data_IF_078751844611
#
_entry.id   IF_078751844611
#
_cell.length_a   1.000
_cell.length_b   1.000
_cell.length_c   1.000
_cell.angle_alpha   90.00
_cell.angle_beta   90.00
_cell.angle_gamma   90.00
#
_symmetry.space_group_name_H-M   'P 1'
#
loop_
_entity.id
_entity.type
_entity.pdbx_description
1 polymer ?
#
# COMPACT_ATOMS: atom_id res chain seq x y z
N UNK A 1 -2.56 16.90 -6.65
CA UNK A 1 -2.22 15.89 -6.29
C UNK A 1 -2.61 15.86 -4.80
N UNK A 2 -3.47 14.26 -4.45
CA UNK A 2 -3.86 14.64 -3.13
C UNK A 2 -2.15 14.26 -2.06
N UNK A 3 -1.76 13.21 -2.21
CA UNK A 3 -0.87 12.52 -2.07
C UNK A 3 0.91 13.01 -2.78
N UNK A 4 1.85 13.39 -1.86
CA UNK A 4 3.35 13.86 -1.94
C UNK A 4 4.45 12.74 -1.01
N UNK A 5 5.09 12.50 -1.83
CA UNK A 5 6.48 12.05 -1.19
C UNK A 5 7.75 13.05 -1.67
N UNK A 6 8.09 13.43 -0.30
CA UNK A 6 9.63 14.48 -0.33
C UNK A 6 10.82 13.75 -0.84
N UNK A 7 10.88 12.72 -0.85
CA UNK A 7 12.06 11.86 -0.42
C UNK A 7 11.61 10.44 -1.00
N UNK A 8 12.22 9.55 -1.88
CA UNK A 8 12.39 8.55 -2.01
C UNK A 8 13.74 7.56 -1.59
N UNK A 9 13.62 7.00 -0.08
CA UNK A 9 14.87 6.03 0.00
C UNK A 9 15.95 7.04 0.62
N UNK A 10 16.24 8.23 1.43
CA UNK A 10 17.20 8.72 2.02
C UNK A 10 18.92 8.34 2.63
N UNK A 11 18.51 6.79 3.00
CA UNK A 11 19.33 5.92 3.24
C UNK A 11 19.98 5.10 2.44
N UNK A 12 19.23 4.78 1.57
CA UNK A 12 20.02 3.93 -0.06
C UNK A 12 20.84 5.42 -0.99
N UNK A 13 20.11 6.40 -1.09
CA UNK A 13 20.84 7.19 -1.79
C UNK A 13 22.30 7.54 -1.13
N UNK A 14 22.25 8.36 0.50
CA UNK A 14 23.59 8.18 1.48
C UNK A 14 24.47 6.97 1.46
N UNK A 15 23.96 5.93 1.80
CA UNK A 15 24.54 4.90 1.57
C UNK A 15 25.39 4.15 0.51
N UNK A 16 24.71 4.49 -0.69
CA UNK A 16 24.94 3.66 -1.94
C UNK A 16 25.87 4.87 -2.85
N UNK A 17 25.47 6.52 -2.69
CA UNK A 17 26.32 7.31 -2.88
C UNK A 17 27.53 7.73 -2.30
N UNK A 18 27.26 7.92 -0.80
CA UNK A 18 28.40 8.82 -0.24
C UNK A 18 29.44 7.78 0.80
N UNK A 19 28.94 6.04 0.48
CA UNK A 19 29.46 5.72 2.22
C UNK A 19 30.31 4.30 1.27
N UNK A 20 28.87 3.75 0.10
CA UNK A 20 30.14 2.64 -0.62
C UNK A 20 30.24 3.23 -1.70
N UNK A 21 30.09 4.40 -2.48
CA UNK A 21 30.71 5.37 -3.57
C UNK A 21 30.33 3.99 -4.56
N UNK A 22 28.57 3.64 -5.02
CA UNK A 22 28.37 2.62 -6.03
C UNK A 22 27.55 4.00 -6.97
N UNK A 23 26.85 4.60 -6.21
CA UNK A 23 26.25 5.65 -6.86
C UNK A 23 26.55 6.84 -7.20
N UNK A 24 26.34 8.04 -8.06
CA UNK A 24 26.92 9.42 -7.95
C UNK A 24 26.28 9.99 -6.64
N UNK A 25 27.38 11.03 -6.32
CA UNK A 25 28.79 10.98 -6.70
C UNK A 25 30.12 10.43 -6.50
N UNK A 26 29.34 8.69 -5.67
CA UNK A 26 30.68 7.92 -5.86
C UNK A 26 31.49 8.21 -4.94
N UNK A 27 31.53 9.13 -3.29
CA UNK A 27 31.91 9.09 -2.34
C UNK A 27 31.78 7.71 -1.72
N UNK A 28 33.06 8.01 -1.03
CA UNK A 28 33.44 6.65 0.19
C UNK A 28 33.33 7.65 1.86
N UNK A 29 33.06 8.34 2.16
CA UNK A 29 33.27 9.55 3.02
C UNK A 29 32.21 9.21 3.88
N UNK A 30 32.23 8.62 5.77
CA UNK A 30 31.15 8.43 6.42
C UNK A 30 30.82 9.71 7.17
N UNK A 31 31.64 10.69 7.26
CA UNK A 31 31.08 12.13 7.83
C UNK A 31 30.51 12.88 7.07
N UNK A 32 30.63 12.86 5.45
CA UNK A 32 29.97 13.44 4.86
C UNK A 32 28.56 12.85 4.12
N UNK A 33 28.84 11.57 4.83
CA UNK A 33 27.74 10.40 4.08
C UNK A 33 26.43 11.26 5.51
N UNK A 34 26.90 10.66 6.88
CA UNK A 34 26.16 11.79 7.81
C UNK A 34 25.09 13.21 7.75
N UNK A 35 26.26 14.24 7.08
CA UNK A 35 25.45 15.35 7.17
C UNK A 35 24.77 15.44 5.73
N UNK A 36 24.85 14.67 4.79
CA UNK A 36 24.03 14.73 3.43
C UNK A 36 22.52 13.89 4.18
N UNK A 37 22.53 12.74 5.37
CA UNK A 37 21.45 12.43 5.61
C UNK A 37 20.51 13.58 6.47
N UNK A 38 21.63 14.01 7.31
CA UNK A 38 20.85 15.45 7.86
C UNK A 38 20.00 16.56 7.01
N UNK A 39 20.81 16.37 6.26
CA UNK A 39 20.47 17.73 5.02
C UNK A 39 18.96 17.52 4.69
N UNK A 40 19.32 16.03 3.88
CA UNK A 40 18.29 15.56 3.31
C UNK A 40 16.56 15.45 4.08
N UNK A 41 16.95 14.97 5.35
CA UNK A 41 15.89 14.88 6.54
C UNK A 41 15.58 16.91 7.12
N UNK A 42 16.23 17.67 6.94
CA UNK A 42 15.73 18.77 7.29
C UNK A 42 15.32 19.51 5.91
N UNK A 43 15.52 19.34 4.45
CA UNK A 43 15.07 19.35 3.50
C UNK A 43 13.24 18.96 3.14
N UNK A 44 13.29 17.55 4.28
CA UNK A 44 11.78 17.27 3.96
C UNK A 44 11.16 17.91 4.86
N UNK A 45 11.75 18.44 5.91
CA UNK A 45 10.83 19.51 7.38
C UNK A 45 10.24 20.66 6.38
N UNK A 46 11.09 21.48 5.95
CA UNK A 46 11.09 22.68 5.60
C UNK A 46 10.08 22.53 4.12
N UNK A 47 10.08 21.69 3.39
CA UNK A 47 9.45 20.84 2.19
C UNK A 47 8.12 20.89 2.69
N UNK A 48 7.77 20.13 3.78
CA UNK A 48 6.18 19.59 4.31
C UNK A 48 5.95 21.10 5.02
N UNK A 49 6.29 22.01 5.45
CA UNK A 49 5.92 22.77 5.72
C UNK A 49 5.86 24.51 4.78
N UNK A 50 6.74 24.05 4.10
CA UNK A 50 6.63 25.38 2.89
C UNK A 50 4.96 24.77 1.83
N UNK A 51 5.01 23.24 1.89
CA UNK A 51 3.58 22.45 0.63
C UNK A 51 2.57 22.99 1.70
N UNK A 52 2.61 22.70 3.31
CA UNK A 52 1.30 22.91 3.86
C UNK A 52 0.74 24.61 4.17
N UNK A 53 1.72 25.61 3.91
CA UNK A 53 1.58 26.91 3.66
C UNK A 53 0.67 27.17 2.20
N UNK A 54 1.23 26.66 1.11
CA UNK A 54 0.13 26.70 -0.25
C UNK A 54 -1.32 26.67 -0.10
N UNK A 55 -2.11 27.86 0.07
CA UNK A 55 -3.43 27.90 -0.12
C UNK A 55 -4.49 26.82 -0.91
N UNK A 56 -4.97 26.10 0.18
CA UNK A 56 -5.99 24.76 -0.73
C UNK A 56 -5.16 23.90 -0.75
N UNK A 57 -4.25 23.47 0.04
CA UNK A 57 -2.87 22.02 0.12
C UNK A 57 -3.65 21.77 1.57
N UNK A 58 -4.74 22.06 2.66
CA UNK A 58 -5.22 21.15 3.83
C UNK A 58 -5.42 20.31 3.48
N UNK A 59 -5.91 19.35 2.32
CA UNK A 59 -6.33 17.82 2.06
C UNK A 59 -5.30 17.44 1.63
N UNK A 60 -4.24 17.99 0.98
CA UNK A 60 -2.65 17.49 0.71
C UNK A 60 -1.71 16.57 1.79
N UNK A 61 -1.92 15.29 1.33
CA UNK A 61 -0.55 14.42 2.78
C UNK A 61 0.32 14.32 1.95
N UNK A 62 1.38 14.76 2.79
CA UNK A 62 2.65 14.63 2.59
C UNK A 62 3.31 13.99 3.61
N UNK A 63 4.45 13.14 3.05
CA UNK A 63 5.19 11.75 3.95
C UNK A 63 6.42 11.69 2.98
N UNK A 64 7.65 11.33 3.54
CA UNK A 64 8.72 10.73 3.03
C UNK A 64 8.49 8.97 3.18
N UNK A 65 9.35 8.79 2.03
CA UNK A 65 9.61 6.99 1.52
C UNK A 65 10.92 6.33 2.38
N UNK A 66 10.56 5.62 3.20
CA UNK A 66 12.03 5.16 4.08
C UNK A 66 12.24 3.62 3.81
N UNK A 67 13.11 3.63 3.37
CA UNK A 67 13.75 1.88 3.10
C UNK A 67 13.90 1.29 4.52
N UNK A 68 13.93 0.17 4.45
CA UNK A 68 14.44 -1.00 5.32
C UNK A 68 14.54 -1.77 5.36
N UNK A 69 16.13 -2.42 5.08
CA UNK A 69 16.77 -3.34 5.15
C UNK A 69 17.02 -3.57 6.97
N UNK A 70 16.86 -5.60 6.64
CA UNK A 70 17.94 -5.59 8.40
C UNK A 70 19.34 -6.41 8.20
N UNK A 71 19.56 -5.61 9.24
CA UNK A 71 21.23 -6.10 9.52
C UNK A 71 20.79 -7.11 10.28
N UNK A 72 20.66 -8.18 10.08
CA UNK A 72 21.56 -9.46 11.26
C UNK A 72 22.60 -10.30 11.12
N UNK A 73 23.29 -10.79 12.77
CA UNK A 73 24.39 -11.08 12.72
C UNK A 73 24.76 -12.35 11.88
N UNK A 74 25.12 -12.87 11.07
CA UNK A 74 25.65 -14.17 10.17
C UNK A 74 25.83 -15.01 11.11
N UNK A 75 26.50 -14.54 12.16
CA UNK A 75 26.61 -15.95 13.07
C UNK A 75 26.37 -15.15 14.23
N UNK A 76 25.38 -16.11 14.60
CA UNK A 76 24.47 -15.66 16.02
C UNK A 76 25.49 -15.66 16.94
N UNK A 77 26.67 -16.12 17.35
CA UNK A 77 27.50 -16.16 19.06
C UNK A 77 28.43 -15.35 18.57
N UNK A 78 28.01 -14.49 17.53
CA UNK A 78 29.59 -13.52 17.37
C UNK A 78 29.50 -12.25 17.78
N UNK A 79 30.31 -11.86 19.15
CA UNK A 79 29.75 -10.18 19.40
C UNK A 79 30.54 -9.16 18.52
N UNK A 80 31.25 -9.57 17.48
CA UNK A 80 31.16 -8.52 16.46
C UNK A 80 30.50 -8.21 15.01
N UNK A 81 29.30 -9.51 14.59
CA UNK A 81 28.55 -9.77 13.75
C UNK A 81 27.26 -8.86 14.80
N UNK A 82 27.30 -9.43 16.32
CA UNK A 82 26.15 -8.04 16.64
C UNK A 82 26.25 -6.64 16.63
N UNK A 83 26.87 -6.35 17.16
CA UNK A 83 28.08 -4.73 17.08
C UNK A 83 27.53 -4.14 15.76
N UNK A 84 28.03 -4.71 14.59
CA UNK A 84 28.08 -4.03 13.35
C UNK A 84 26.71 -4.08 13.16
N UNK A 85 26.13 -5.29 13.17
CA UNK A 85 24.81 -5.31 12.78
C UNK A 85 23.81 -4.58 13.58
N UNK A 86 24.21 -4.16 15.23
CA UNK A 86 23.91 -3.08 15.41
C UNK A 86 23.63 -1.86 15.13
N UNK A 87 24.73 -1.52 15.01
CA UNK A 87 25.72 -0.12 14.22
C UNK A 87 24.89 0.16 12.92
N UNK A 88 24.76 -0.83 11.98
CA UNK A 88 23.87 -0.79 10.69
C UNK A 88 22.57 -0.46 10.91
N UNK A 89 22.00 -1.07 11.73
CA UNK A 89 20.30 -0.68 12.34
C UNK A 89 20.13 0.56 12.58
N UNK A 90 20.91 1.05 13.71
CA UNK A 90 20.96 1.96 14.21
C UNK A 90 21.00 3.04 13.00
N UNK A 91 22.23 3.29 12.11
CA UNK A 91 22.50 4.76 11.56
C UNK A 91 21.60 4.76 10.44
N UNK A 92 20.98 3.18 9.73
CA UNK A 92 20.16 2.80 8.93
C UNK A 92 19.13 3.15 8.75
N UNK A 93 18.53 2.78 9.96
CA UNK A 93 16.81 2.26 10.08
C UNK A 93 16.63 3.58 11.18
N UNK A 94 17.00 2.84 12.49
CA UNK A 94 16.71 4.01 13.24
C UNK A 94 16.74 5.83 13.52
N UNK A 95 18.03 5.73 13.12
CA UNK A 95 18.29 7.22 13.30
C UNK A 95 17.64 7.99 12.43
N UNK A 96 17.17 8.07 11.38
CA UNK A 96 16.11 8.44 10.22
C UNK A 96 14.49 8.66 10.88
N UNK A 97 14.39 7.31 11.21
CA UNK A 97 13.16 7.62 12.01
C UNK A 97 12.91 8.34 13.62
N UNK A 98 13.94 8.00 14.73
CA UNK A 98 13.93 8.58 15.68
C UNK A 98 14.02 10.43 15.22
N UNK A 99 14.99 10.92 14.26
CA UNK A 99 14.87 12.30 13.85
C UNK A 99 13.36 12.50 13.77
N UNK A 100 12.27 11.95 12.67
CA UNK A 100 11.62 12.45 12.37
C UNK A 100 10.03 12.19 13.48
N UNK A 101 10.71 11.56 14.73
CA UNK A 101 9.75 11.53 15.85
C UNK A 101 10.11 12.10 16.58
N UNK A 102 11.21 12.37 16.66
CA UNK A 102 11.50 13.66 17.86
C UNK A 102 12.15 14.77 17.65
N UNK A 103 12.55 15.03 16.57
CA UNK A 103 13.46 15.79 16.20
C UNK A 103 15.32 16.16 16.47
N UNK A 104 15.38 14.99 17.27
CA UNK A 104 16.60 14.63 17.49
C UNK A 104 17.31 12.67 17.25
N UNK A 105 18.45 12.66 16.53
CA UNK A 105 18.90 11.72 16.76
C UNK A 105 20.31 11.78 16.23
N UNK A 106 21.28 10.45 16.32
CA UNK A 106 22.57 10.65 15.43
C UNK A 106 23.00 9.53 14.76
N UNK A 107 24.15 9.99 14.16
CA UNK A 107 24.48 9.27 13.03
C UNK A 107 25.70 8.98 13.26
N UNK A 108 26.05 7.47 14.23
CA UNK A 108 26.88 7.65 14.98
C UNK A 108 27.69 6.18 14.45
N UNK A 109 28.69 6.18 14.14
CA UNK A 109 29.68 4.73 13.76
C UNK A 109 31.52 5.24 14.97
N UNK A 110 31.80 3.99 15.64
CA UNK A 110 32.55 4.48 16.15
C UNK A 110 33.71 4.44 15.80
N UNK A 111 34.45 5.59 15.83
CA UNK A 111 36.01 6.00 14.93
C UNK A 111 35.90 6.13 13.91
N UNK A 112 34.66 6.31 13.17
CA UNK A 112 34.41 7.40 11.75
C UNK A 112 33.60 8.05 11.71
N UNK A 113 32.48 7.46 11.94
CA UNK A 113 31.42 9.32 12.45
C UNK A 113 30.59 9.71 13.28
N UNK A 114 30.47 10.49 13.97
CA UNK A 114 29.76 11.06 15.04
C UNK A 114 29.05 12.54 14.54
N UNK A 115 27.71 12.41 14.28
CA UNK A 115 26.66 13.35 13.53
C UNK A 115 25.53 13.51 13.91
N UNK A 116 25.69 14.07 15.66
CA UNK A 116 24.18 14.89 15.97
C UNK A 116 23.31 15.54 15.04
N UNK A 117 21.92 14.94 14.99
CA UNK A 117 21.21 16.04 13.97
C UNK A 117 20.42 16.28 15.07
N UNK A 118 19.93 17.54 14.88
CA UNK A 118 18.90 17.86 15.54
C UNK A 118 18.30 19.51 14.89
N UNK A 119 16.74 18.88 14.55
CA UNK A 119 15.73 19.80 14.32
C UNK A 119 14.12 19.76 14.80
N UNK A 120 14.20 20.67 16.15
CA UNK A 120 12.68 20.75 17.00
C UNK A 120 11.47 20.71 16.18
N UNK A 121 11.33 21.21 14.75
CA UNK A 121 10.62 21.39 13.65
C UNK A 121 10.06 19.75 12.84
N UNK A 122 10.82 19.16 13.13
CA UNK A 122 11.01 17.21 12.47
C UNK A 122 9.62 16.88 12.83
N UNK A 123 8.92 16.68 14.23
CA UNK A 123 7.88 15.80 14.92
C UNK A 123 6.76 16.49 14.30
N UNK A 124 6.06 15.48 13.59
CA UNK A 124 4.79 15.92 13.26
C UNK A 124 4.90 16.55 11.63
N UNK A 125 5.65 16.32 10.89
CA UNK A 125 6.27 16.61 9.10
C UNK A 125 5.66 15.14 8.34
N UNK A 126 4.89 14.40 9.19
CA UNK A 126 4.58 13.40 8.21
C UNK A 126 3.03 12.87 8.31
N UNK A 127 2.58 13.23 7.25
CA UNK A 127 0.96 12.89 7.16
C UNK A 127 0.99 11.39 6.96
N UNK A 128 1.87 10.78 6.67
CA UNK A 128 1.96 9.22 6.43
C UNK A 128 3.47 8.86 6.39
N UNK A 129 3.92 8.14 6.32
CA UNK A 129 5.07 7.41 6.02
C UNK A 129 5.38 5.96 5.05
N UNK A 130 6.02 6.31 3.73
CA UNK A 130 6.26 5.20 2.68
C UNK A 130 7.22 3.97 3.54
N UNK A 131 6.95 2.76 3.32
CA UNK A 131 7.74 1.66 3.67
C UNK A 131 8.09 1.13 2.07
N UNK A 132 9.51 1.01 2.04
CA UNK A 132 9.98 -0.29 1.03
C UNK A 132 10.99 -0.87 1.48
N UNK A 133 10.68 -2.07 1.41
CA UNK A 133 11.45 -3.52 2.07
C UNK A 133 11.39 -4.28 1.36
N UNK A 134 12.75 -4.55 1.16
CA UNK A 134 12.96 -6.02 0.24
C UNK A 134 13.52 -7.09 0.98
N UNK A 135 14.39 -7.44 2.20
CA UNK A 135 15.28 -8.39 2.46
C UNK A 135 15.81 -7.63 3.88
N UNK A 136 17.36 -8.44 3.79
CA UNK A 136 18.10 -8.72 4.98
C UNK A 136 19.28 -8.72 4.65
N UNK A 137 20.38 -8.14 5.30
CA UNK A 137 21.67 -8.01 5.22
C UNK A 137 22.04 -9.23 6.26
N UNK A 138 23.40 -10.00 6.21
CA UNK A 138 24.04 -10.64 7.12
C UNK A 138 25.33 -9.90 7.03
N UNK A 139 25.46 -9.61 8.57
CA UNK A 139 26.96 -8.79 8.74
C UNK A 139 27.50 -9.95 9.36
N UNK A 140 28.94 -9.80 8.56
CA UNK A 140 30.10 -10.65 9.57
C UNK A 140 30.95 -9.80 9.78
N UNK A 141 31.31 -9.74 11.08
CA UNK A 141 31.88 -8.34 11.55
C UNK A 141 33.65 -9.20 11.30
N UNK A 142 34.55 -8.26 11.17
CA UNK A 142 36.11 -8.22 11.21
C UNK A 142 36.73 -7.64 12.13
N UNK A 143 38.18 -8.35 12.55
CA UNK A 143 39.21 -7.51 13.15
C UNK A 143 39.67 -6.89 12.05
N UNK A 144 39.74 -5.97 11.25
CA UNK A 144 40.32 -5.15 9.81
C UNK A 144 39.26 -3.79 10.26
N UNK A 145 40.07 -2.51 10.17
CA UNK A 145 39.98 -1.67 10.56
C UNK A 145 39.76 -0.95 9.71
N UNK A 146 40.13 -1.03 8.24
CA UNK A 146 39.81 -0.90 7.11
C UNK A 146 38.59 -1.61 6.50
N UNK A 147 38.44 -3.15 6.60
CA UNK A 147 37.30 -3.38 6.56
C UNK A 147 36.38 -4.11 7.61
N UNK A 148 35.81 -3.22 8.57
CA UNK A 148 35.50 -4.29 9.98
C UNK A 148 34.14 -5.14 9.79
N UNK A 149 33.63 -4.61 8.53
CA UNK A 149 32.74 -5.99 8.41
C UNK A 149 32.43 -5.75 6.92
N UNK A 150 31.58 -7.74 6.62
CA UNK A 150 31.49 -7.71 5.62
C UNK A 150 29.40 -8.12 5.50
N UNK A 151 28.99 -8.14 3.97
CA UNK A 151 27.85 -8.38 3.90
C UNK A 151 28.26 -10.38 3.17
N UNK A 152 27.20 -11.35 3.69
CA UNK A 152 27.68 -12.86 3.53
C UNK A 152 26.02 -13.29 3.66
N UNK A 153 26.31 -14.56 2.86
CA UNK A 153 24.57 -15.50 2.69
C UNK A 153 24.75 -16.68 3.64
N UNK A 154 23.66 -17.02 4.06
CA UNK A 154 23.92 -18.21 4.60
C UNK A 154 23.18 -19.86 3.38
N UNK A 155 23.62 -20.22 3.58
CA UNK A 155 23.83 -21.98 2.52
C UNK A 155 22.22 -21.86 2.34
N UNK A 156 21.49 -22.05 3.43
CA UNK A 156 19.91 -21.86 3.41
C UNK A 156 19.19 -21.36 2.55
N UNK A 157 19.54 -20.02 3.15
CA UNK A 157 18.82 -19.05 2.25
C UNK A 157 18.36 -18.97 0.68
N UNK A 158 16.77 -18.65 0.38
CA UNK A 158 16.62 -18.62 -0.81
C UNK A 158 16.88 -17.48 -1.59
N UNK A 159 17.62 -17.28 -2.38
CA UNK A 159 18.26 -16.30 -2.63
C UNK A 159 17.44 -15.60 -3.80
N UNK A 160 17.58 -14.25 -4.32
CA UNK A 160 17.00 -13.25 -5.29
C UNK A 160 18.26 -12.94 -6.65
N UNK A 161 17.57 -12.77 -7.73
CA UNK A 161 18.72 -11.85 -8.40
C UNK A 161 19.29 -11.29 -8.19
N UNK A 162 19.37 -10.34 -7.14
CA UNK A 162 19.89 -8.84 -6.51
C UNK A 162 20.64 -9.41 -5.45
N UNK A 163 21.11 -10.77 -5.05
CA UNK A 163 22.14 -11.63 -4.19
C UNK A 163 21.39 -11.37 -2.71
N UNK A 164 20.17 -10.90 -2.37
CA UNK A 164 20.21 -11.11 -0.74
C UNK A 164 19.00 -12.06 -0.62
N UNK A 165 18.44 -12.62 0.32
CA UNK A 165 17.92 -13.50 0.51
C UNK A 165 16.34 -13.11 0.93
N UNK A 166 15.58 -13.90 0.65
CA UNK A 166 13.68 -13.47 0.92
C UNK A 166 13.61 -14.11 2.39
N UNK A 167 13.49 -12.78 2.91
CA UNK A 167 13.03 -13.00 4.54
C UNK A 167 11.45 -11.92 4.50
N UNK A 168 10.30 -12.92 4.37
CA UNK A 168 9.58 -11.88 4.73
C UNK A 168 8.87 -11.64 6.37
N UNK A 169 9.16 -12.67 7.42
CA UNK A 169 9.71 -12.69 8.65
C UNK A 169 9.97 -11.06 9.34
N UNK A 170 11.23 -10.49 7.94
CA UNK A 170 11.61 -9.18 8.48
C UNK A 170 10.58 -8.24 7.75
N UNK A 171 10.26 -8.75 6.90
CA UNK A 171 8.92 -7.24 6.90
C UNK A 171 8.13 -7.20 7.58
N UNK A 172 7.80 -8.37 8.26
CA UNK A 172 6.66 -7.81 9.64
C UNK A 172 7.30 -7.01 10.35
N UNK A 173 8.37 -7.33 10.64
CA UNK A 173 9.86 -6.58 11.94
C UNK A 173 9.31 -4.88 11.15
N UNK A 174 9.93 -5.11 9.92
CA UNK A 174 10.09 -3.55 9.29
C UNK A 174 8.61 -2.78 9.66
N UNK A 175 7.55 -3.52 9.13
CA UNK A 175 5.79 -3.28 9.56
C UNK A 175 5.70 -2.51 11.07
N UNK A 176 6.43 -3.43 11.81
CA UNK A 176 6.18 -2.85 13.65
C UNK A 176 7.52 -1.86 13.80
N UNK A 177 8.47 -2.06 13.40
CA UNK A 177 9.54 -0.52 13.47
C UNK A 177 9.15 0.75 12.91
N UNK A 178 8.38 0.95 11.62
CA UNK A 178 7.81 1.68 10.67
C UNK A 178 6.71 2.43 11.72
N UNK A 179 5.81 1.58 12.24
CA UNK A 179 4.47 1.80 12.73
C UNK A 179 4.79 2.74 14.12
N UNK A 180 6.01 2.43 15.24
CA UNK A 180 6.14 3.58 15.69
C UNK A 180 6.57 4.97 15.62
N UNK A 181 6.28 5.51 14.18
CA UNK A 181 6.58 6.50 14.04
C UNK A 181 4.55 7.19 14.49
N UNK A 182 4.18 6.61 14.37
CA UNK A 182 2.46 6.90 14.52
C UNK A 182 1.64 8.03 13.67
N UNK A 183 2.08 7.32 12.30
CA UNK A 183 1.31 7.48 11.31
C UNK A 183 0.98 7.02 10.23
N UNK A 184 -0.03 6.85 9.03
CA UNK A 184 -0.66 5.59 8.13
C UNK A 184 0.81 5.31 7.68
N UNK A 185 0.88 4.25 7.06
CA UNK A 185 1.93 3.49 6.33
C UNK A 185 1.69 2.69 5.19
N UNK A 186 1.85 3.50 4.12
CA UNK A 186 1.75 2.95 2.81
C UNK A 186 3.34 2.25 2.53
N UNK A 187 3.06 0.81 1.72
CA UNK A 187 4.17 -0.18 1.54
C UNK A 187 4.23 0.38 0.09
N UNK A 188 5.14 1.02 -0.10
CA UNK A 188 5.43 1.80 -1.20
C UNK A 188 6.30 0.90 -2.26
N UNK A 189 6.89 0.16 -1.40
CA UNK A 189 7.75 -1.09 -2.62
C UNK A 189 8.17 -2.11 -1.56
N UNK A 190 7.74 -3.34 -2.23
CA UNK A 190 7.79 -4.73 -1.91
C UNK A 190 7.91 -5.45 -3.19
N UNK A 191 9.01 -6.50 -3.21
CA UNK A 191 9.46 -6.94 -4.67
C UNK A 191 10.82 -7.61 -4.52
N UNK A 192 10.82 -8.34 -5.60
CA UNK A 192 11.93 -9.35 -5.34
C UNK A 192 12.75 -8.94 -7.15
N UNK A 193 13.64 -9.57 -7.43
CA UNK A 193 14.22 -9.74 -8.76
C UNK A 193 14.22 -11.15 -9.26
N UNK A 194 13.76 -12.20 -9.93
CA UNK A 194 13.42 -12.97 -10.05
C UNK A 194 13.41 -13.40 -11.32
N UNK A 195 14.30 -13.63 -12.50
CA UNK A 195 14.30 -13.61 -13.99
C UNK A 195 13.47 -15.08 -14.58
N UNK A 196 13.78 -16.07 -13.80
CA UNK A 196 13.08 -17.30 -14.16
C UNK A 196 11.86 -17.89 -13.44
N UNK A 197 11.17 -16.74 -12.98
CA UNK A 197 10.03 -16.71 -11.95
C UNK A 197 9.66 -17.90 -11.44
N UNK A 198 10.72 -18.57 -10.23
CA UNK A 198 10.66 -19.54 -9.59
C UNK A 198 10.43 -19.48 -8.22
N UNK A 199 10.55 -17.78 -7.93
CA UNK A 199 10.93 -17.99 -6.44
C UNK A 199 9.66 -16.84 -6.15
N UNK A 200 8.95 -16.35 -7.25
CA UNK A 200 8.63 -15.42 -7.06
C UNK A 200 6.85 -15.81 -6.51
N UNK A 201 6.47 -16.75 -6.61
CA UNK A 201 5.02 -17.21 -6.06
C UNK A 201 5.06 -17.19 -4.40
N UNK A 202 6.37 -17.63 -4.21
CA UNK A 202 7.01 -17.90 -2.87
C UNK A 202 6.85 -16.90 -1.56
N UNK A 203 7.22 -15.72 -2.82
CA UNK A 203 7.74 -14.64 -2.45
C UNK A 203 6.60 -13.62 -2.24
N UNK A 204 5.57 -13.81 -2.92
CA UNK A 204 4.16 -13.24 -3.33
C UNK A 204 3.60 -13.72 -1.54
N UNK A 205 3.45 -15.28 -1.30
CA UNK A 205 2.51 -15.65 -0.55
C UNK A 205 2.89 -15.25 1.10
N UNK A 206 4.12 -15.58 0.96
CA UNK A 206 5.00 -15.24 2.67
C UNK A 206 4.70 -13.69 3.20
N UNK A 207 4.81 -12.97 1.63
CA UNK A 207 4.81 -11.66 2.13
C UNK A 207 3.16 -11.23 2.17
N UNK A 208 2.87 -11.26 1.91
CA UNK A 208 1.39 -11.00 1.80
C UNK A 208 1.06 -11.67 3.06
N UNK A 209 1.35 -13.07 3.53
CA UNK A 209 0.97 -13.19 4.52
C UNK A 209 1.74 -12.76 6.09
N UNK A 210 2.75 -12.01 5.99
CA UNK A 210 3.78 -11.02 6.83
C UNK A 210 2.75 -10.01 7.22
N UNK A 211 2.25 -9.37 5.64
CA UNK A 211 1.20 -7.68 5.58
C UNK A 211 0.15 -8.40 6.64
N UNK A 212 -0.69 -9.57 6.19
CA UNK A 212 -2.40 -9.56 6.67
C UNK A 212 -1.51 -10.01 8.62
N UNK A 213 -0.69 -10.43 8.85
CA UNK A 213 0.14 -10.48 10.25
C UNK A 213 -0.17 -9.32 11.37
N UNK A 214 0.42 -8.00 10.64
CA UNK A 214 0.76 -6.53 10.90
C UNK A 214 -0.78 -6.47 10.86
N UNK A 215 -1.62 -6.21 9.84
CA UNK A 215 -3.09 -6.05 9.43
C UNK A 215 -4.12 -6.29 11.07
N UNK A 216 -3.74 -7.92 11.02
CA UNK A 216 -4.35 -8.28 12.76
C UNK A 216 -4.63 -7.45 13.94
N UNK A 217 -2.49 -7.16 13.91
CA UNK A 217 -1.98 -6.67 14.87
C UNK A 217 -2.98 -5.03 15.05
N UNK A 218 -3.55 -4.75 14.32
CA UNK A 218 -3.83 -3.36 13.76
C UNK A 218 -3.22 -2.82 13.53
N UNK A 219 -1.97 -2.54 13.17
CA UNK A 219 -1.02 -1.65 12.33
C UNK A 219 -1.60 -1.19 11.01
N UNK A 220 -1.81 0.81 11.41
CA UNK A 220 -2.31 1.50 10.24
C UNK A 220 -2.01 1.51 8.71
N UNK A 221 -2.00 0.30 8.06
CA UNK A 221 -1.59 0.33 6.70
C UNK A 221 -2.63 0.54 5.51
N UNK A 222 -2.46 1.35 4.73
CA UNK A 222 -3.71 1.86 4.10
C UNK A 222 -3.16 1.30 2.78
N UNK A 223 -1.99 1.14 2.10
CA UNK A 223 -2.02 0.71 0.83
C UNK A 223 -0.59 -0.21 0.70
N UNK A 224 -0.61 -1.33 -0.07
CA UNK A 224 0.46 -1.80 -0.66
C UNK A 224 0.66 -1.68 -2.62
N UNK A 225 1.88 -1.64 -2.59
CA UNK A 225 2.57 -1.10 -4.22
C UNK A 225 3.74 -2.64 -4.26
N UNK A 226 3.41 -3.10 -5.01
CA UNK A 226 4.47 -4.27 -5.87
C UNK A 226 5.25 -3.59 -6.83
N UNK A 227 6.45 -3.55 -5.98
CA UNK A 227 7.63 -3.83 -6.79
C UNK A 227 8.36 -4.64 -7.80
N UNK A 228 7.85 -4.51 -9.25
CA UNK A 228 7.06 -3.43 -10.03
C UNK A 228 6.38 -4.10 -10.69
N UNK A 229 5.41 -3.02 -11.06
CA UNK A 229 4.35 -3.42 -12.49
C UNK A 229 4.75 -4.21 -13.39
N UNK A 230 5.86 -3.47 -14.08
CA UNK A 230 6.71 -4.56 -15.44
C UNK A 230 8.20 -4.21 -14.75
N UNK A 231 8.83 -4.75 -15.50
CA UNK A 231 10.67 -4.61 -15.76
C UNK A 231 11.01 -3.50 -16.42
N UNK A 232 11.84 -2.95 -15.19
CA UNK A 232 12.46 -1.51 -15.91
C UNK A 232 13.97 -2.02 -15.60
N UNK A 233 14.63 -0.60 -16.05
CA UNK A 233 15.90 0.06 -15.39
C UNK A 233 15.89 -0.26 -14.04
N UNK A 234 16.78 -1.02 -13.68
CA UNK A 234 17.39 -0.98 -12.18
C UNK A 234 18.59 -0.49 -11.93
N UNK A 235 18.69 0.48 -11.91
CA UNK A 235 20.14 1.72 -11.51
C UNK A 235 20.96 1.50 -12.25
N UNK A 236 22.13 0.31 -11.64
CA UNK A 236 23.62 -0.16 -11.86
C UNK A 236 23.92 -1.32 -12.39
N UNK A 237 22.67 -1.78 -11.95
CA UNK A 237 22.25 -2.98 -12.57
C UNK A 237 21.68 -3.24 -14.38
N UNK A 238 20.96 -2.09 -14.50
CA UNK A 238 20.45 -1.59 -15.46
C UNK A 238 19.12 -2.87 -16.38
N UNK A 239 19.21 -3.09 -17.37
CA UNK A 239 18.20 -4.22 -17.29
C UNK A 239 18.02 -5.71 -17.23
N UNK A 240 19.59 -5.92 -15.74
CA UNK A 240 19.42 -7.29 -15.59
C UNK A 240 18.16 -7.83 -14.66
N UNK A 241 18.18 -6.80 -13.80
CA UNK A 241 16.99 -7.46 -12.53
C UNK A 241 15.71 -7.92 -13.35
N UNK A 242 15.07 -8.31 -12.72
CA UNK A 242 13.93 -8.60 -13.42
C UNK A 242 12.30 -8.77 -12.49
N UNK A 243 12.22 -7.26 -11.93
CA UNK A 243 11.22 -7.02 -10.89
C UNK A 243 10.06 -7.38 -11.22
N UNK A 244 9.46 -6.88 -12.47
CA UNK A 244 8.24 -6.99 -13.37
C UNK A 244 7.18 -7.80 -12.64
N UNK A 245 5.94 -7.40 -12.46
CA UNK A 245 4.71 -8.60 -12.67
C UNK A 245 4.42 -9.03 -14.14
N UNK A 246 4.99 -7.96 -15.03
CA UNK A 246 4.66 -8.57 -16.26
C UNK A 246 6.34 -8.44 -16.34
N UNK A 247 6.69 -9.25 -17.58
CA UNK A 247 7.97 -8.97 -18.50
C UNK A 247 7.41 -8.10 -19.48
N UNK A 248 9.24 -7.40 -19.83
CA UNK A 248 8.67 -7.10 -21.12
C UNK A 248 9.77 -7.19 -22.08
N UNK A 249 9.30 -7.18 -23.59
CA UNK A 249 10.29 -7.12 -24.22
C UNK A 249 10.44 -5.76 -24.71
N UNK A 250 12.20 -5.58 -24.77
CA UNK A 250 12.73 -4.09 -25.18
C UNK A 250 12.48 -3.84 -26.13
N UNK A 251 12.42 -4.48 -27.18
CA UNK A 251 12.71 -4.38 -28.61
C UNK A 251 11.61 -3.80 -29.02
N UNK A 252 10.28 -5.34 -28.67
CA UNK A 252 8.81 -4.81 -28.98
C UNK A 252 7.63 -4.13 -28.44
N UNK A 253 8.46 -3.85 -27.29
CA UNK A 253 7.47 -3.46 -26.01
C UNK A 253 6.45 -4.28 -25.38
N UNK A 254 5.96 -5.59 -25.90
CA UNK A 254 5.45 -6.32 -25.71
C UNK A 254 5.61 -6.64 -23.97
N UNK A 255 4.01 -6.89 -23.26
CA UNK A 255 3.82 -6.77 -22.25
C UNK A 255 3.42 -8.18 -21.99
N UNK A 256 4.32 -9.24 -21.03
CA UNK A 256 2.99 -10.42 -20.54
C UNK A 256 3.09 -10.34 -19.07
N UNK A 257 1.95 -11.05 -19.08
CA UNK A 257 2.17 -11.24 -17.32
C UNK A 257 3.00 -12.80 -16.98
N UNK A 258 3.81 -12.44 -16.00
CA UNK A 258 5.10 -13.95 -15.87
C UNK A 258 2.99 -14.83 -14.48
N UNK A 259 3.66 -15.82 -15.20
CA UNK A 259 3.27 -16.73 -14.11
C UNK A 259 3.34 -17.39 -12.63
N UNK A 260 4.04 -17.33 -12.26
CA UNK A 260 4.44 -16.88 -10.83
C UNK A 260 3.87 -15.38 -10.12
N UNK A 261 3.47 -14.38 -11.24
CA UNK A 261 2.79 -12.83 -10.67
C UNK A 261 1.16 -13.40 -10.26
N UNK A 262 0.91 -14.70 -11.02
CA UNK A 262 -0.87 -15.11 -10.35
C UNK A 262 -1.26 -15.08 -8.74
N UNK A 263 -0.45 -15.52 -8.30
CA UNK A 263 -0.95 -15.39 -6.82
C UNK A 263 -1.19 -13.99 -6.39
N UNK A 264 -0.70 -12.78 -6.88
CA UNK A 264 -0.39 -11.33 -6.46
C UNK A 264 -2.03 -10.66 -7.30
N UNK A 265 -2.88 -11.11 -8.64
CA UNK A 265 -3.23 -10.96 -9.45
C UNK A 265 -4.80 -11.45 -8.77
N UNK A 266 -4.64 -13.07 -8.48
CA UNK A 266 -5.57 -13.46 -7.39
C UNK A 266 -6.08 -12.82 -6.35
N UNK A 267 -5.05 -12.39 -5.58
CA UNK A 267 -4.93 -11.96 -3.96
C UNK A 267 -5.97 -10.69 -4.88
N UNK A 268 -5.45 -9.36 -5.32
CA UNK A 268 -6.46 -8.15 -5.85
C UNK A 268 -7.44 -8.32 -6.46
N UNK A 269 -7.76 -9.18 -6.98
CA UNK A 269 -9.19 -9.78 -7.79
C UNK A 269 -10.19 -10.18 -7.39
N UNK A 270 -9.59 -11.22 -6.01
CA UNK A 270 -10.66 -11.97 -5.19
C UNK A 270 -10.88 -11.16 -3.88
N UNK A 271 -9.98 -9.88 -3.12
CA UNK A 271 -10.38 -8.54 -2.20
C UNK A 271 -11.00 -7.84 -2.52
N UNK A 272 -11.47 -7.47 -3.50
CA UNK A 272 -12.26 -6.59 -4.28
C UNK A 272 -14.09 -7.01 -4.21
N UNK A 273 -14.21 -8.20 -3.43
CA UNK A 273 -15.48 -8.50 -3.43
C UNK A 273 -15.57 -8.98 -1.89
N UNK A 274 -14.18 -9.39 -1.13
CA UNK A 274 -14.41 -10.40 -0.16
C UNK A 274 -15.00 -8.89 1.25
N UNK A 275 -14.23 -8.33 1.47
CA UNK A 275 -14.12 -7.49 2.86
C UNK A 275 -15.13 -6.32 2.78
N UNK A 276 -16.19 -6.22 2.04
CA UNK A 276 -17.14 -5.86 1.79
C UNK A 276 -18.79 -6.50 1.95
N UNK A 277 -18.55 -7.71 1.39
CA UNK A 277 -19.43 -8.81 0.97
C UNK A 277 -20.21 -8.64 -0.62
N UNK A 278 -18.87 -8.19 -0.97
CA UNK A 278 -19.60 -7.63 -2.57
C UNK A 278 -19.18 -9.03 -3.34
N UNK A 279 -20.12 -9.22 -4.29
CA UNK A 279 -20.06 -10.85 -5.47
C UNK A 279 -19.57 -9.88 -6.69
N UNK A 280 -20.27 -8.94 -7.31
CA UNK A 280 -20.00 -8.25 -8.31
C UNK A 280 -18.48 -7.21 -8.41
N UNK A 281 -17.79 -7.39 -9.91
CA UNK A 281 -17.09 -6.61 -9.88
C UNK A 281 -16.89 -5.40 -11.11
N UNK A 282 -16.01 -4.66 -10.88
CA UNK A 282 -16.00 -3.96 -12.19
C UNK A 282 -15.87 -4.13 -12.95
N UNK A 283 -16.48 -4.12 -14.54
CA UNK A 283 -16.16 -4.59 -16.21
C UNK A 283 -16.66 -5.97 -16.10
N UNK A 284 -17.27 -6.17 -15.09
CA UNK A 284 -18.48 -7.29 -15.13
C UNK A 284 -19.60 -6.90 -15.73
N UNK A 285 -20.34 -8.38 -16.59
CA UNK A 285 -21.74 -7.93 -16.89
C UNK A 285 -22.41 -8.23 -16.07
N UNK A 286 -23.50 -7.40 -15.14
CA UNK A 286 -24.41 -7.70 -13.94
C UNK A 286 -25.20 -8.94 -14.25
N UNK A 287 -25.56 -9.97 -13.26
CA UNK A 287 -26.62 -10.70 -13.92
C UNK A 287 -27.90 -9.94 -14.24
N UNK A 288 -28.53 -10.88 -15.10
CA UNK A 288 -29.81 -10.32 -15.69
C UNK A 288 -31.11 -11.08 -14.58
N UNK A 289 -31.84 -10.09 -13.70
CA UNK A 289 -33.18 -10.82 -12.90
C UNK A 289 -34.32 -9.21 -12.64
N UNK A 290 -35.40 -10.00 -12.38
CA UNK A 290 -36.20 -9.46 -12.33
C UNK A 290 -36.81 -8.56 -11.30
N UNK A 291 -37.63 -7.33 -11.41
CA UNK A 291 -37.90 -6.80 -10.64
C UNK A 291 -39.35 -6.61 -10.61
N UNK A 292 -39.76 -6.83 -8.99
CA UNK A 292 -41.40 -6.27 -8.80
C UNK A 292 -40.98 -5.29 -8.24
N UNK A 293 -41.37 -4.09 -8.71
CA UNK A 293 -42.25 -2.67 -7.72
C UNK A 293 -43.12 -2.55 -7.40
N UNK A 294 -42.60 -1.37 -6.61
CA UNK A 294 -44.41 -1.50 -5.01
C UNK A 294 -45.13 -0.82 -5.95
N UNK A 295 -45.58 -0.49 -7.55
CA UNK A 295 -46.17 0.24 -7.67
C UNK A 295 -46.96 -1.41 -8.49
N UNK A 296 -46.68 -2.68 -8.54
CA UNK A 296 -47.24 -3.92 -9.27
C UNK A 296 -46.54 -4.07 -10.38
N UNK A 297 -45.61 -3.18 -11.07
CA UNK A 297 -44.95 -3.60 -12.30
C UNK A 297 -43.77 -4.36 -12.03
N UNK A 298 -43.82 -5.17 -13.63
CA UNK A 298 -42.36 -6.05 -13.52
C UNK A 298 -41.45 -5.67 -14.77
N UNK A 299 -40.18 -5.32 -14.47
CA UNK A 299 -39.78 -4.94 -15.03
C UNK A 299 -38.09 -5.77 -15.00
N UNK A 300 -37.56 -6.21 -16.56
CA UNK A 300 -36.13 -7.00 -16.19
C UNK A 300 -35.30 -5.87 -16.45
N UNK A 301 -34.10 -6.16 -16.00
CA UNK A 301 -32.74 -5.89 -15.77
C UNK A 301 -32.46 -5.51 -17.39
N UNK A 302 -32.63 -6.48 -17.91
CA UNK A 302 -32.38 -6.18 -19.71
C UNK A 302 -32.91 -5.21 -20.90
N UNK A 303 -34.02 -5.28 -20.19
CA UNK A 303 -35.05 -4.23 -20.73
C UNK A 303 -34.75 -2.55 -20.49
N UNK A 304 -33.66 -2.47 -19.76
CA UNK A 304 -33.02 -1.27 -19.49
C UNK A 304 -31.67 -0.84 -20.06
N UNK A 305 -31.28 -2.02 -21.09
CA UNK A 305 -30.17 -1.76 -21.88
C UNK A 305 -30.48 -0.50 -22.61
N UNK A 306 -28.79 0.44 -22.50
CA UNK A 306 -28.72 1.46 -23.24
C UNK A 306 -29.20 3.05 -22.37
N UNK A 307 -29.50 2.38 -20.92
CA UNK A 307 -29.18 3.26 -19.66
C UNK A 307 -28.54 2.90 -19.19
N UNK A 308 -28.33 4.09 -18.23
CA UNK A 308 -26.86 4.01 -16.76
C UNK A 308 -28.14 3.43 -15.56
N UNK A 309 -28.09 2.67 -15.50
CA UNK A 309 -28.83 2.15 -14.19
C UNK A 309 -27.97 2.16 -12.82
N UNK A 310 -28.55 2.90 -11.85
CA UNK A 310 -28.09 2.68 -10.42
C UNK A 310 -29.05 1.80 -9.41
N UNK A 311 -28.61 0.90 -8.84
CA UNK A 311 -29.25 -0.03 -8.17
C UNK A 311 -28.86 0.52 -6.63
N UNK A 312 -29.94 1.08 -5.34
CA UNK A 312 -29.67 1.19 -4.38
C UNK A 312 -30.30 0.35 -3.69
N UNK A 313 -29.30 -0.72 -2.62
CA UNK A 313 -29.93 -1.75 -2.30
C UNK A 313 -30.21 -0.76 -0.45
N UNK A 314 -31.51 -1.25 0.01
CA UNK A 314 -32.15 -0.50 0.98
C UNK A 314 -32.75 -1.44 1.90
N UNK A 315 -33.17 -0.52 3.05
CA UNK A 315 -34.03 -1.34 3.89
C UNK A 315 -34.66 -0.18 5.29
N UNK A 316 -35.65 -0.52 5.71
CA UNK A 316 -36.79 0.65 6.52
C UNK A 316 -35.62 0.54 7.94
N UNK A 317 -34.72 -0.37 8.32
CA UNK A 317 -33.66 -0.26 8.91
C UNK A 317 -32.34 0.42 9.23
N UNK A 318 -32.22 0.52 7.75
CA UNK A 318 -31.17 0.99 7.20
C UNK A 318 -31.02 2.68 7.57
N UNK A 319 -30.18 2.91 8.68
CA UNK A 319 -29.44 4.15 9.15
C UNK A 319 -29.17 5.08 7.86
N UNK A 320 -27.98 4.16 7.36
CA UNK A 320 -27.35 4.98 5.65
C UNK A 320 -28.20 5.32 5.19
N UNK A 321 -28.92 4.44 4.60
CA UNK A 321 -30.18 4.32 3.12
C UNK A 321 -30.92 5.59 4.07
N UNK A 322 -31.60 6.04 4.60
CA UNK A 322 -32.23 6.89 5.29
C UNK A 322 -31.32 8.55 5.12
N UNK A 323 -30.40 8.18 5.20
CA UNK A 323 -29.41 9.71 5.15
C UNK A 323 -29.41 9.63 3.43
N UNK A 324 -28.81 8.72 3.07
CA UNK A 324 -28.99 8.81 1.22
C UNK A 324 -30.06 9.06 0.37
N UNK A 325 -30.66 8.55 0.71
CA UNK A 325 -32.38 8.40 -0.34
C UNK A 325 -32.97 9.95 -0.53
N UNK A 326 -33.01 10.78 0.55
CA UNK A 326 -33.32 12.20 -0.06
C UNK A 326 -32.31 12.78 -1.19
N UNK A 327 -30.72 12.36 -0.76
CA UNK A 327 -29.96 12.97 -1.49
C UNK A 327 -30.02 12.32 -3.51
N UNK A 328 -29.79 11.16 -3.24
CA UNK A 328 -30.47 9.90 -4.41
C UNK A 328 -32.15 10.69 -5.12
N UNK A 329 -32.54 11.26 -4.35
CA UNK A 329 -33.94 11.62 -4.98
C UNK A 329 -33.13 12.91 -5.86
N UNK A 330 -32.72 13.45 -4.66
CA UNK A 330 -32.58 15.39 -5.88
C UNK A 330 -31.47 15.37 -6.55
N UNK A 331 -30.50 14.47 -6.13
CA UNK A 331 -29.09 14.84 -6.97
C UNK A 331 -28.66 13.77 -7.95
N UNK A 332 -29.31 12.71 -8.38
CA UNK A 332 -29.20 11.82 -8.87
C UNK A 332 -30.53 11.67 -9.86
N UNK A 333 -31.86 11.19 -9.54
CA UNK A 333 -33.52 10.78 -9.93
C UNK A 333 -33.82 12.07 -10.61
N UNK A 334 -33.72 13.01 -9.64
CA UNK A 334 -34.04 14.55 -10.03
C UNK A 334 -34.00 15.17 -11.19
N UNK A 335 -32.49 15.18 -11.28
CA UNK A 335 -30.82 15.73 -12.03
C UNK A 335 -31.01 15.17 -13.53
N UNK A 336 -31.61 13.47 -13.63
CA UNK A 336 -31.08 12.67 -14.48
C UNK A 336 -31.96 11.27 -15.29
N UNK A 337 -33.40 11.55 -14.96
CA UNK A 337 -34.03 10.66 -14.83
C UNK A 337 -34.58 10.93 -16.21
N UNK A 338 -34.62 12.24 -17.03
CA UNK A 338 -34.73 12.37 -18.54
C UNK A 338 -33.96 12.83 -19.72
N UNK A 339 -32.54 12.00 -18.87
CA UNK A 339 -30.93 11.91 -19.01
C UNK A 339 -30.47 10.84 -19.99
N UNK A 340 -31.73 9.79 -19.67
CA UNK A 340 -30.98 7.96 -19.76
C UNK A 340 -30.66 7.41 -18.48
N UNK A 341 -30.68 7.91 -17.71
CA UNK A 341 -30.46 7.55 -16.12
C UNK A 341 -31.42 6.75 -15.26
N UNK A 342 -31.39 5.30 -14.85
CA UNK A 342 -32.54 4.95 -14.05
C UNK A 342 -32.06 4.66 -12.45
N UNK A 343 -32.84 4.89 -11.73
CA UNK A 343 -31.79 4.73 -10.15
C UNK A 343 -33.58 4.09 -9.56
N UNK A 344 -33.04 2.89 -8.92
CA UNK A 344 -34.29 2.26 -8.69
C UNK A 344 -33.59 1.44 -7.16
N UNK A 345 -34.63 1.61 -6.23
CA UNK A 345 -34.22 1.52 -4.71
C UNK A 345 -34.51 -0.11 -5.06
N UNK A 346 -33.90 -1.19 -4.36
CA UNK A 346 -34.39 -2.42 -4.26
C UNK A 346 -34.38 -2.92 -2.51
N UNK A 347 -35.37 -2.83 -2.54
CA UNK A 347 -35.40 -3.47 -0.85
C UNK A 347 -35.63 -4.74 0.09
N UNK A 348 -34.63 -4.96 0.67
CA UNK A 348 -33.97 -6.27 1.00
C UNK A 348 -35.03 -6.68 2.02
N UNK A 349 -35.98 -7.96 1.49
CA UNK A 349 -36.73 -8.94 2.60
C UNK A 349 -37.59 -8.38 3.56
N UNK A 350 -37.94 -6.87 3.06
CA UNK A 350 -39.21 -6.65 3.78
C UNK A 350 -40.54 -6.40 2.94
N UNK A 351 -41.79 -6.84 4.26
CA UNK A 351 -42.93 -6.77 3.68
C UNK A 351 -43.27 -5.37 2.87
N UNK A 352 -44.35 -5.29 1.51
CA UNK A 352 -44.50 -4.44 0.35
C UNK A 352 -44.81 -3.36 1.59
N UNK A 353 -45.91 -3.07 2.42
CA UNK A 353 -46.72 -2.36 3.63
C UNK A 353 -45.44 -1.65 3.88
N UNK A 354 -44.80 -1.88 4.43
CA UNK A 354 -43.64 -1.54 5.14
C UNK A 354 -42.48 -0.84 4.35
N UNK A 355 -42.15 -1.09 3.04
CA UNK A 355 -41.42 -0.79 1.81
C UNK A 355 -42.48 0.66 1.72
N UNK A 356 -43.79 0.37 1.45
CA UNK A 356 -44.21 1.60 0.66
C UNK A 356 -44.47 3.01 1.98
N UNK A 357 -44.55 2.50 3.58
CA UNK A 357 -44.35 3.53 4.23
C UNK A 357 -42.96 3.91 4.30
N UNK A 358 -42.01 3.21 4.36
CA UNK A 358 -40.51 3.84 4.24
C UNK A 358 -40.32 4.70 2.96
N UNK A 359 -40.43 4.15 1.52
CA UNK A 359 -40.63 5.26 0.60
C UNK A 359 -41.49 6.36 0.89
N UNK A 360 -42.71 6.33 1.17
CA UNK A 360 -43.09 7.87 1.79
C UNK A 360 -42.75 8.71 2.84
N UNK A 361 -42.36 7.98 3.73
CA UNK A 361 -41.17 8.74 5.16
C UNK A 361 -40.07 9.48 4.73
N UNK A 362 -39.41 8.71 3.66
CA UNK A 362 -37.85 9.12 2.95
C UNK A 362 -38.20 10.09 1.52
N UNK A 363 -40.20 10.25 0.98
CA UNK A 363 -40.00 11.49 0.06
C UNK A 363 -39.80 11.39 -1.16
N UNK A 364 -39.22 9.88 -1.61
CA UNK A 364 -38.45 9.44 -2.71
C UNK A 364 -39.36 9.12 -3.58
N UNK A 365 -39.09 9.41 -4.89
CA UNK A 365 -40.39 9.47 -6.17
C UNK A 365 -39.55 7.75 -7.21
N UNK A 366 -38.31 8.08 -6.97
CA UNK A 366 -37.50 6.35 -7.98
C UNK A 366 -38.42 5.30 -7.54
N UNK A 367 -38.81 4.48 -8.43
CA UNK A 367 -39.03 3.01 -8.12
C UNK A 367 -38.15 2.72 -7.33
N UNK A 368 -38.99 1.53 -5.85
CA UNK A 368 -38.59 0.71 -5.41
C UNK A 368 -39.41 -0.59 -5.94
N UNK A 369 -38.24 -1.84 -5.68
CA UNK A 369 -38.45 -2.89 -5.91
C UNK A 369 -38.69 -3.84 -4.89
N UNK A 370 -39.38 -4.69 -4.13
CA UNK A 370 -39.55 -5.60 -3.41
C UNK A 370 -38.68 -6.54 -4.14
N UNK A 371 -37.66 -7.31 -2.63
CA UNK A 371 -36.83 -8.38 -2.61
C UNK A 371 -36.79 -9.51 -1.40
N UNK A 372 -37.40 -10.29 -1.77
CA UNK A 372 -38.17 -11.21 -0.62
C UNK A 372 -37.19 -12.35 -0.60
N UNK A 373 -36.80 -12.60 0.39
CA UNK A 373 -35.70 -13.05 0.74
C UNK A 373 -34.09 -12.93 -0.13
N UNK A 374 -34.07 -11.84 0.02
CA UNK A 374 -32.67 -11.45 -0.61
C UNK A 374 -31.78 -12.12 -2.03
N UNK A 375 -32.51 -12.15 -3.14
CA UNK A 375 -32.66 -13.10 -4.00
C UNK A 375 -31.75 -12.02 -4.99
N UNK A 376 -32.10 -10.50 -4.76
CA UNK A 376 -31.98 -9.52 -6.07
C UNK A 376 -30.40 -9.41 -4.96
N UNK A 377 -30.49 -8.74 -4.28
CA UNK A 377 -29.25 -8.96 -3.30
C UNK A 377 -28.28 -10.01 -3.14
N UNK A 378 -28.66 -11.19 -3.20
CA UNK A 378 -27.88 -11.88 -3.01
C UNK A 378 -27.18 -11.92 -4.28
N UNK A 379 -27.31 -11.85 -5.39
CA UNK A 379 -26.57 -11.91 -6.55
C UNK A 379 -25.57 -10.65 -6.96
N UNK A 380 -25.53 -9.66 -6.02
CA UNK A 380 -24.84 -8.53 -5.83
C UNK A 380 -23.48 -8.53 -4.62
N UNK A 381 -23.79 -9.11 -3.38
CA UNK A 381 -23.68 -9.24 -1.85
C UNK A 381 -23.92 -10.17 -1.25
N UNK A 382 -23.20 -11.14 -0.42
CA UNK A 382 -23.09 -12.01 0.63
C UNK A 382 -25.06 -11.43 1.41
N UNK A 383 -25.87 -12.29 1.28
CA UNK A 383 -26.83 -12.44 2.09
C UNK A 383 -26.96 -11.66 3.44
N UNK A 384 -25.66 -12.20 3.89
CA UNK A 384 -25.36 -12.07 5.35
C UNK A 384 -24.58 -10.78 5.66
N UNK A 385 -24.35 -10.45 4.63
CA UNK A 385 -23.78 -8.81 5.09
C UNK A 385 -25.06 -7.97 5.15
N UNK A 386 -24.34 -6.75 5.57
CA UNK A 386 -25.66 -5.56 6.09
C UNK A 386 -25.88 -4.59 4.83
N UNK A 387 -27.15 -4.26 4.36
CA UNK A 387 -27.45 -3.10 3.00
C UNK A 387 -26.26 -2.02 3.19
#
# INVERSE_FOLDING_TARGET
>A
VPIWCTFNEPSVFVAQGYFNGIFPPGKKDPVLAGAVLENMLNAHVETYHLLKAIPGSEKVKIGLVKNIFQFDPLRRWHLLDWAFSKILNDVYTNAPLEFLKTGKSSFYMPGMVDNEMLNPEAPGTLDFIGLNYYSRMHVKGRLNPEEPFVFDTRHQDIMTDMGYPLYAEGFYRALKTISDVGVPIYVTENGLADDKDTVRPLFIERYLYALNQALKERIDIRGYFYWSLMDNFEWAEGYSMKFGLYEVNLETQERKLRKGSQPFIDMVTKRGADERGYLVRIGETAADFTMDYTTGEQVKLSDLRGKVVVLQFTASWCSVCRKEMPHLEKDVWQAYKDKGVVLIGVDRDEPLDVVLKFQKDMGTTYPIAIDPGANIFGLFADKNSGV
#
